data_IF_185163454158
#
_entry.id   IF_185163454158
#
_cell.length_a   1.000
_cell.length_b   1.000
_cell.length_c   1.000
_cell.angle_alpha   90.00
_cell.angle_beta   90.00
_cell.angle_gamma   90.00
#
_symmetry.space_group_name_H-M   'P 1'
#
loop_
_entity.id
_entity.type
_entity.pdbx_description
1 polymer ?
#
# COMPACT_ATOMS: atom_id res chain seq x y z
N UNK A 1 11.03 -5.93 23.44
CA UNK A 1 11.91 -4.67 23.64
C UNK A 1 11.23 -3.64 24.51
N UNK A 2 11.76 -3.35 25.67
CA UNK A 2 10.75 -3.06 26.69
C UNK A 2 12.08 -1.73 27.33
N UNK A 3 13.59 -1.70 27.40
CA UNK A 3 14.53 -1.34 27.85
C UNK A 3 15.76 -0.93 26.61
N UNK A 4 16.65 0.31 26.92
CA UNK A 4 17.63 0.42 26.32
C UNK A 4 18.68 -0.74 25.86
N UNK A 5 18.94 -2.05 26.89
CA UNK A 5 19.61 -3.25 27.02
C UNK A 5 19.09 -3.93 26.20
N UNK A 6 18.00 -4.17 25.90
CA UNK A 6 17.06 -4.48 25.11
C UNK A 6 17.19 -4.34 23.64
N UNK A 7 16.98 -3.02 23.17
CA UNK A 7 16.90 -2.43 21.90
C UNK A 7 18.52 -2.49 21.35
N UNK A 8 19.84 -2.51 22.19
CA UNK A 8 21.32 -2.57 21.60
C UNK A 8 21.55 -3.81 21.39
N UNK A 9 20.84 -5.04 22.39
CA UNK A 9 21.13 -6.07 21.99
C UNK A 9 20.47 -7.03 20.74
N UNK A 10 19.11 -6.09 20.48
CA UNK A 10 18.66 -6.24 19.25
C UNK A 10 19.19 -5.80 17.82
N UNK A 11 19.61 -4.55 17.86
CA UNK A 11 20.37 -3.57 16.92
C UNK A 11 22.11 -4.20 16.32
N UNK A 12 22.55 -5.29 17.38
CA UNK A 12 23.28 -5.68 17.23
C UNK A 12 23.16 -7.02 16.76
N UNK A 13 22.09 -7.89 16.26
CA UNK A 13 21.52 -9.05 15.77
C UNK A 13 21.12 -8.58 14.16
N UNK A 14 21.19 -7.25 14.40
CA UNK A 14 20.54 -7.23 12.62
C UNK A 14 21.22 -7.10 11.68
N UNK A 15 23.18 -7.00 12.09
CA UNK A 15 24.02 -7.48 11.14
C UNK A 15 24.25 -6.57 9.87
N UNK A 16 24.50 -6.32 8.35
CA UNK A 16 24.65 -5.44 7.68
C UNK A 16 22.97 -4.64 7.30
N UNK A 17 22.09 -4.79 8.15
CA UNK A 17 20.49 -4.54 7.55
C UNK A 17 20.24 -2.88 8.53
N UNK A 18 19.55 -2.20 7.60
CA UNK A 18 18.64 -0.88 7.99
C UNK A 18 17.79 -1.25 8.79
N UNK A 19 17.37 -1.51 9.98
CA UNK A 19 16.03 -1.18 10.47
C UNK A 19 15.47 -0.29 11.10
N UNK A 20 14.12 -0.66 11.11
CA UNK A 20 13.15 0.94 11.95
C UNK A 20 13.06 0.01 12.67
N UNK A 21 13.02 0.92 13.99
CA UNK A 21 12.13 0.87 15.35
C UNK A 21 10.68 1.51 15.58
N UNK A 22 9.95 0.90 15.45
CA UNK A 22 8.10 0.97 15.84
C UNK A 22 7.82 0.75 17.17
N UNK A 23 6.47 0.99 17.59
CA UNK A 23 6.05 0.85 18.56
C UNK A 23 5.42 -0.67 18.24
N UNK A 24 5.21 -1.63 18.97
CA UNK A 24 4.03 -2.57 18.71
C UNK A 24 2.83 -2.93 18.91
N UNK A 25 2.07 -2.30 17.94
CA UNK A 25 0.36 -1.98 18.27
C UNK A 25 -0.60 -2.86 18.53
N UNK A 26 -0.91 -3.48 19.60
CA UNK A 26 -1.42 -4.33 20.34
C UNK A 26 -3.01 -3.93 19.31
N UNK A 27 -3.30 -4.92 18.19
CA UNK A 27 -4.26 -4.39 17.29
C UNK A 27 -5.44 -5.42 17.89
N UNK A 28 -6.84 -5.29 17.68
CA UNK A 28 -7.97 -6.42 17.45
C UNK A 28 -8.39 -6.90 16.04
N UNK A 29 -8.16 -6.00 15.26
CA UNK A 29 -7.98 -6.57 14.01
C UNK A 29 -7.01 -6.25 12.88
N UNK A 30 -6.47 -6.70 11.46
CA UNK A 30 -5.80 -6.69 11.04
C UNK A 30 -6.10 -7.00 9.42
N UNK A 31 -6.04 -6.09 8.51
CA UNK A 31 -6.24 -5.77 7.64
C UNK A 31 -5.15 -5.77 6.09
N UNK A 32 -4.72 -5.81 5.34
CA UNK A 32 -4.10 -6.18 4.13
C UNK A 32 -4.92 -5.42 2.87
N UNK A 33 -4.65 -4.14 2.75
CA UNK A 33 -5.62 -3.57 1.66
C UNK A 33 -4.93 -3.65 0.12
N UNK A 34 -5.27 -4.52 -0.35
CA UNK A 34 -4.69 -5.07 -2.58
C UNK A 34 -5.17 -3.94 -3.02
N UNK A 35 -4.21 -2.98 -3.34
CA UNK A 35 -4.09 -2.34 -4.37
C UNK A 35 -4.37 -1.99 -5.75
N UNK A 36 -5.15 -1.48 -6.52
CA UNK A 36 -4.90 -1.45 -8.38
C UNK A 36 -5.03 0.28 -8.29
N UNK A 37 -4.28 0.58 -9.37
CA UNK A 37 -4.15 1.69 -9.94
C UNK A 37 -4.47 3.14 -9.11
N UNK A 38 -3.82 2.77 -7.68
CA UNK A 38 -3.64 3.65 -6.52
C UNK A 38 -5.17 3.68 -6.04
N UNK A 39 -6.32 3.53 -6.50
CA UNK A 39 -7.64 4.20 -6.02
C UNK A 39 -8.46 2.69 -5.83
N UNK A 40 -8.51 1.54 -6.41
CA UNK A 40 -9.34 0.57 -6.04
C UNK A 40 -8.52 0.09 -5.38
N UNK A 41 -8.97 -0.47 -3.99
CA UNK A 41 -8.67 -0.77 -2.54
C UNK A 41 -9.49 -1.89 -2.46
N UNK A 42 -8.83 -2.81 -2.10
CA UNK A 42 -10.39 -4.18 -1.46
C UNK A 42 -9.05 -4.43 0.31
N UNK A 43 -9.84 -3.70 1.32
CA UNK A 43 -9.06 -4.68 2.36
C UNK A 43 -9.52 -6.00 2.39
N UNK A 44 -8.58 -6.54 2.97
CA UNK A 44 -8.57 -8.04 3.12
C UNK A 44 -8.09 -8.54 4.36
N UNK A 45 -8.81 -9.05 5.32
CA UNK A 45 -9.04 -9.50 6.50
C UNK A 45 -7.69 -10.67 6.63
N UNK A 46 -6.57 -10.41 7.36
CA UNK A 46 -5.60 -11.39 7.31
C UNK A 46 -4.95 -11.79 8.90
N UNK A 47 -4.64 -12.91 9.68
CA UNK A 47 -4.20 -13.04 10.41
C UNK A 47 -2.62 -12.82 10.61
N UNK A 48 -1.87 -12.32 11.15
CA UNK A 48 -0.29 -12.28 10.83
C UNK A 48 0.14 -13.34 11.49
N UNK A 49 0.14 -14.00 12.73
CA UNK A 49 0.72 -14.96 13.54
C UNK A 49 0.47 -16.87 12.19
N UNK A 50 -0.86 -17.01 11.88
CA UNK A 50 -1.06 -17.95 11.03
C UNK A 50 -0.46 -17.54 9.87
N UNK A 51 -0.49 -16.32 9.23
CA UNK A 51 -0.44 -15.78 8.08
C UNK A 51 -1.00 -16.30 6.50
N UNK A 52 -2.07 -15.80 7.09
CA UNK A 52 -3.51 -16.26 6.16
C UNK A 52 -4.11 -15.17 6.06
N UNK A 53 -5.18 -15.47 4.56
CA UNK A 53 -5.96 -14.30 4.71
C UNK A 53 -7.15 -14.97 4.27
N UNK A 54 -8.32 -14.13 4.88
CA UNK A 54 -9.46 -14.63 5.45
C UNK A 54 -10.51 -13.73 4.85
N UNK A 55 -11.69 -14.91 4.47
CA UNK A 55 -12.81 -14.79 3.37
C UNK A 55 -13.82 -13.92 4.16
N UNK A 56 -14.05 -12.59 4.93
CA UNK A 56 -14.89 -12.14 5.89
C UNK A 56 -15.56 -10.75 5.22
N UNK A 57 -16.29 -11.30 5.17
CA UNK A 57 -17.76 -9.70 4.19
C UNK A 57 -17.78 -8.68 5.91
N UNK A 58 -18.39 -9.04 6.77
CA UNK A 58 -18.20 -8.48 7.25
C UNK A 58 -17.38 -7.97 8.19
N UNK A 59 -15.87 -8.09 8.45
CA UNK A 59 -15.22 -8.01 8.81
C UNK A 59 -14.82 -6.46 9.69
N UNK A 60 -15.09 -5.33 8.69
CA UNK A 60 -15.36 -4.12 9.29
C UNK A 60 -16.28 -3.68 9.09
N UNK A 61 -16.31 -2.40 10.06
CA UNK A 61 -17.49 -1.71 9.98
C UNK A 61 -17.60 -0.90 8.85
N UNK A 62 -18.49 -0.51 8.16
CA UNK A 62 -18.77 0.35 7.12
C UNK A 62 -17.89 1.39 7.02
N UNK A 63 -18.19 2.43 8.21
CA UNK A 63 -17.49 3.95 8.67
C UNK A 63 -15.81 3.46 8.80
N UNK A 64 -15.30 2.24 9.42
CA UNK A 64 -13.88 1.64 9.31
C UNK A 64 -13.49 1.55 8.22
N UNK A 65 -14.51 0.66 7.31
CA UNK A 65 -13.97 0.11 6.25
C UNK A 65 -13.81 1.31 5.05
N UNK A 66 -14.41 2.29 5.39
CA UNK A 66 -14.63 3.50 4.09
C UNK A 66 -12.98 4.49 4.63
N UNK A 67 -12.99 3.99 5.95
CA UNK A 67 -11.16 4.93 6.35
C UNK A 67 -10.37 4.44 6.00
N UNK A 68 -10.38 2.87 6.33
CA UNK A 68 -8.93 2.32 5.65
C UNK A 68 -8.94 2.11 4.07
N UNK A 69 -10.19 2.46 3.57
CA UNK A 69 -10.06 2.64 1.96
C UNK A 69 -9.64 4.05 1.58
N UNK A 70 -9.47 4.62 2.38
CA UNK A 70 -9.28 6.38 2.46
C UNK A 70 -7.77 6.64 2.83
N UNK A 71 -7.61 5.88 3.67
CA UNK A 71 -6.10 5.37 4.36
C UNK A 71 -4.67 5.36 3.13
N UNK A 72 -5.23 3.72 2.78
CA UNK A 72 -4.95 2.89 2.21
C UNK A 72 -4.49 3.83 0.45
N UNK A 73 -5.61 4.80 -0.29
CA UNK A 73 -5.40 5.25 -1.13
C UNK A 73 -4.65 6.87 -1.10
N UNK A 74 -4.95 6.99 0.00
CA UNK A 74 -3.28 8.62 0.65
C UNK A 74 -2.27 8.19 0.20
N UNK A 75 -2.08 7.01 0.97
CA UNK A 75 -0.50 6.01 0.88
C UNK A 75 -0.38 5.81 -0.70
N UNK A 76 -1.07 5.57 -1.37
CA UNK A 76 -0.46 4.65 -2.76
C UNK A 76 -0.63 6.32 -3.46
N UNK A 77 -1.10 7.11 -3.73
CA UNK A 77 -0.76 8.33 -4.57
C UNK A 77 0.25 9.17 -3.66
N UNK A 78 0.39 9.07 -2.99
CA UNK A 78 1.30 10.00 -2.12
C UNK A 78 3.00 9.06 -2.39
N UNK A 79 2.87 7.90 -2.55
CA UNK A 79 4.34 7.12 -2.80
C UNK A 79 4.42 6.43 -4.05
N UNK A 80 3.22 6.80 -5.26
CA UNK A 80 3.36 6.33 -6.78
C UNK A 80 2.93 4.88 -6.71
N UNK A 81 2.33 4.42 -6.03
CA UNK A 81 2.32 2.69 -6.09
C UNK A 81 0.96 2.78 -6.85
N UNK A 82 0.70 1.72 -8.12
CA UNK A 82 -0.64 1.20 -8.40
C UNK A 82 -0.63 -0.25 -7.92
N UNK A 83 0.18 -1.15 -7.55
CA UNK A 83 0.10 -1.78 -7.46
C UNK A 83 0.24 -1.88 -5.97
N UNK A 84 -0.19 -2.54 -4.90
CA UNK A 84 0.76 -2.54 -3.39
C UNK A 84 -0.24 -3.46 -2.58
N UNK A 85 0.03 -3.76 -1.30
CA UNK A 85 -0.76 -3.94 -0.31
C UNK A 85 -0.03 -3.16 1.11
N UNK A 86 -0.89 -2.35 1.24
CA UNK A 86 -0.97 -1.50 2.59
C UNK A 86 -1.80 -2.25 3.58
N UNK A 87 -0.93 -2.31 4.61
CA UNK A 87 -1.51 -3.01 6.11
C UNK A 87 -1.60 -2.39 7.05
N UNK A 88 -2.91 -2.57 7.79
CA UNK A 88 -3.36 -1.49 8.55
C UNK A 88 -3.42 -2.39 10.10
N UNK A 89 -3.19 -1.85 10.85
CA UNK A 89 -2.90 -2.95 12.58
C UNK A 89 -4.01 -2.41 13.07
N UNK A 90 -5.30 -2.51 13.46
CA UNK A 90 -6.50 -1.50 13.91
C UNK A 90 -6.88 -1.83 15.82
N UNK A 91 -6.45 -0.76 16.53
CA UNK A 91 -6.59 -0.60 18.02
C UNK A 91 -7.53 0.28 18.12
N UNK A 92 -8.48 -0.43 18.86
CA UNK A 92 -9.76 0.41 19.40
C UNK A 92 -10.71 1.14 18.13
N UNK A 93 -11.00 0.84 16.73
CA UNK A 93 -11.60 1.33 15.70
C UNK A 93 -10.12 2.51 15.23
N UNK A 94 -8.87 2.41 15.35
CA UNK A 94 -8.51 3.25 14.59
C UNK A 94 -7.16 2.70 14.17
N UNK A 95 -7.34 2.57 12.79
CA UNK A 95 -6.29 1.76 12.12
C UNK A 95 -4.69 2.51 11.74
N UNK A 96 -3.96 2.07 12.06
CA UNK A 96 -2.19 2.22 12.17
C UNK A 96 -1.83 1.54 11.22
N UNK A 97 -1.38 2.42 10.09
CA UNK A 97 -0.51 1.90 8.83
C UNK A 97 0.89 1.03 9.49
N UNK A 98 1.30 0.02 9.20
CA UNK A 98 2.64 -0.93 9.34
C UNK A 98 3.55 -1.25 8.59
N UNK A 99 2.75 -1.63 7.50
CA UNK A 99 3.65 -1.68 6.04
C UNK A 99 2.46 -1.37 5.16
N UNK A 100 3.14 -0.46 4.18
CA UNK A 100 2.86 0.33 3.09
C UNK A 100 3.75 0.49 1.66
N UNK A 101 4.89 -0.52 1.92
CA UNK A 101 6.41 -0.63 0.87
C UNK A 101 5.80 -1.91 -0.21
N UNK A 102 5.01 -2.72 -0.06
CA UNK A 102 4.73 -4.08 -0.67
C UNK A 102 4.35 -3.96 -2.31
N UNK A 103 4.97 -3.13 -3.50
CA UNK A 103 4.69 -2.93 -4.75
C UNK A 103 4.80 -4.71 -5.32
N UNK A 104 5.37 -5.25 -4.97
CA UNK A 104 5.60 -7.33 -5.58
C UNK A 104 4.64 -7.98 -4.86
N UNK A 105 3.40 -7.83 -3.85
CA UNK A 105 2.69 -8.84 -3.07
C UNK A 105 2.52 -10.21 -3.53
N UNK A 106 2.89 -11.36 -2.52
CA UNK A 106 3.17 -12.78 -2.43
C UNK A 106 1.34 -12.90 -2.85
N UNK A 107 0.64 -13.12 -3.86
CA UNK A 107 -0.58 -13.41 -4.57
C UNK A 107 -0.78 -14.76 -4.87
N UNK A 108 0.07 -15.86 -4.52
CA UNK A 108 0.05 -17.29 -5.13
C UNK A 108 -1.45 -17.80 -4.25
N UNK A 109 -2.19 -18.44 -5.55
CA UNK A 109 -3.63 -18.90 -4.95
C UNK A 109 -3.65 -19.40 -3.78
N UNK A 110 -3.08 -20.23 -3.62
CA UNK A 110 -3.32 -21.10 -2.61
C UNK A 110 -2.85 -20.22 -0.74
N UNK A 111 -1.98 -19.04 -0.97
CA UNK A 111 -1.95 -18.16 -0.18
C UNK A 111 -3.03 -16.67 0.41
N UNK A 112 -3.48 -16.36 -1.00
CA UNK A 112 -4.44 -15.85 -0.91
C UNK A 112 -6.18 -16.14 -1.07
N UNK A 113 -5.83 -17.60 -1.09
CA UNK A 113 -7.31 -18.30 -1.31
C UNK A 113 -7.89 -17.75 -2.84
N UNK A 114 -8.75 -19.00 -3.24
CA UNK A 114 -8.84 -18.80 -4.77
C UNK A 114 -9.93 -17.89 -5.07
N UNK A 115 -10.61 -17.10 -3.96
CA UNK A 115 -11.32 -16.04 -3.94
C UNK A 115 -10.77 -14.81 -4.61
N UNK A 116 -9.72 -14.58 -3.59
CA UNK A 116 -8.91 -13.25 -3.74
C UNK A 116 -8.30 -13.39 -5.02
N UNK A 117 -7.81 -14.27 -5.39
CA UNK A 117 -7.05 -14.39 -6.42
C UNK A 117 -7.66 -14.63 -7.80
N UNK A 118 -8.78 -14.74 -8.21
CA UNK A 118 -9.49 -14.73 -9.30
C UNK A 118 -9.74 -12.81 -9.30
N UNK A 119 -10.27 -12.28 -7.86
CA UNK A 119 -10.43 -10.71 -7.78
C UNK A 119 -8.96 -9.71 -8.43
N UNK A 120 -8.35 -10.21 -7.67
CA UNK A 120 -6.31 -9.79 -8.23
C UNK A 120 -6.06 -10.26 -9.85
N UNK A 121 -6.66 -11.12 -10.36
CA UNK A 121 -6.13 -11.55 -11.68
C UNK A 121 -7.38 -10.82 -12.48
N UNK A 122 -7.99 -10.43 -12.05
CA UNK A 122 -9.46 -9.63 -13.35
C UNK A 122 -8.97 -8.04 -12.88
N UNK A 123 -8.97 -7.99 -11.89
CA UNK A 123 -8.17 -6.29 -11.52
C UNK A 123 -7.15 -5.58 -12.33
N UNK A 124 -5.89 -6.48 -11.84
CA UNK A 124 -4.52 -6.13 -12.89
C UNK A 124 -4.96 -6.43 -14.24
N UNK A 125 -5.37 -7.29 -14.71
CA UNK A 125 -5.61 -7.52 -16.07
C UNK A 125 -6.41 -6.67 -17.01
N UNK A 126 -7.37 -6.14 -16.10
CA UNK A 126 -8.06 -4.68 -16.37
C UNK A 126 -7.34 -3.42 -16.46
N UNK A 127 -6.49 -3.37 -15.30
CA UNK A 127 -5.48 -2.22 -15.26
C UNK A 127 -4.39 -2.20 -15.93
N UNK A 128 -3.72 -3.15 -16.47
CA UNK A 128 -3.04 -3.31 -17.72
C UNK A 128 -3.51 -2.88 -19.06
N UNK A 129 -4.56 -3.25 -18.89
CA UNK A 129 -5.23 -2.79 -20.91
C UNK A 129 -5.82 -1.20 -20.48
N UNK A 130 -5.73 -1.44 -19.32
CA UNK A 130 -6.90 0.23 -19.21
C UNK A 130 -5.47 0.89 -19.72
N UNK A 131 -4.34 1.11 -19.04
CA UNK A 131 -2.94 1.52 -19.65
C UNK A 131 -2.29 1.47 -20.64
N UNK A 132 -2.87 -0.10 -21.61
CA UNK A 132 -2.17 0.09 -22.52
C UNK A 132 -3.12 0.49 -24.01
N UNK A 133 -4.64 1.40 -23.67
CA UNK A 133 -5.32 1.19 -24.38
C UNK A 133 -5.43 2.72 -24.50
N UNK A 134 -5.08 3.60 -23.19
CA UNK A 134 -5.75 4.95 -22.68
C UNK A 134 -4.11 5.70 -22.67
N UNK A 135 -2.81 5.16 -22.58
CA UNK A 135 -1.47 5.70 -22.49
C UNK A 135 -1.24 7.10 -21.46
N UNK A 136 -1.95 6.53 -20.51
CA UNK A 136 -2.12 7.78 -19.06
C UNK A 136 -0.38 6.57 -18.55
N UNK A 137 0.38 7.53 -18.06
CA UNK A 137 1.53 7.50 -17.51
C UNK A 137 1.05 6.81 -16.10
N UNK A 138 1.54 5.52 -15.71
CA UNK A 138 1.14 5.26 -14.02
C UNK A 138 1.38 6.29 -13.20
N UNK A 139 2.52 7.36 -13.56
CA UNK A 139 2.80 8.90 -12.41
C UNK A 139 3.29 7.10 -11.69
N UNK A 140 3.83 6.88 -11.20
CA UNK A 140 4.91 5.42 -10.70
C UNK A 140 6.07 6.65 -9.32
N UNK A 141 6.15 7.72 -9.92
CA UNK A 141 7.06 8.57 -8.86
C UNK A 141 6.23 9.10 -7.28
N UNK A 142 7.34 9.07 -6.41
CA UNK A 142 6.17 9.45 -5.05
C UNK A 142 5.32 10.94 -4.98
N UNK A 143 5.23 11.53 -5.23
CA UNK A 143 4.33 13.04 -4.72
C UNK A 143 4.10 13.42 -2.53
N UNK A 144 5.04 12.72 -2.33
CA UNK A 144 4.96 12.67 -0.82
C UNK A 144 4.73 14.30 -0.64
N UNK A 145 5.98 15.09 -1.29
CA UNK A 145 6.58 16.43 -0.97
C UNK A 145 4.78 17.49 -0.93
N UNK A 146 4.20 16.79 -2.03
CA UNK A 146 3.06 17.74 -2.28
C UNK A 146 2.06 17.33 -0.92
N UNK A 147 1.84 16.27 -0.51
CA UNK A 147 1.03 15.75 0.65
C UNK A 147 1.23 16.01 1.90
N UNK A 148 2.47 16.37 2.26
CA UNK A 148 3.36 17.25 3.54
C UNK A 148 3.30 18.58 3.16
N UNK A 149 2.89 19.01 1.64
CA UNK A 149 3.13 20.87 1.49
C UNK A 149 4.13 21.49 1.42
N UNK A 150 5.57 20.72 1.29
CA UNK A 150 7.11 21.08 1.65
C UNK A 150 7.55 21.35 -0.16
N UNK A 151 6.72 21.15 -1.00
CA UNK A 151 6.80 21.48 -2.27
C UNK A 151 6.04 20.40 -3.56
N UNK A 152 6.78 20.66 -4.59
CA UNK A 152 5.83 20.03 -5.97
C UNK A 152 6.62 18.27 -6.01
N UNK A 153 5.73 17.63 -6.70
CA UNK A 153 6.99 16.62 -6.74
C UNK A 153 8.30 16.68 -7.70
N UNK A 154 9.22 16.19 -7.50
CA UNK A 154 10.30 16.17 -8.13
C UNK A 154 10.85 15.32 -9.40
N UNK A 155 9.77 14.48 -9.04
CA UNK A 155 10.17 13.41 -10.40
C UNK A 155 10.97 12.59 -10.29
N UNK A 156 11.57 11.73 -10.96
CA UNK A 156 12.62 11.45 -11.69
C UNK A 156 13.75 12.10 -11.73
N UNK A 157 15.06 12.59 -11.19
CA UNK A 157 16.36 13.23 -11.63
C UNK A 157 16.49 12.32 -12.76
N UNK A 158 16.31 13.02 -13.79
CA UNK A 158 16.76 12.61 -15.12
C UNK A 158 15.40 12.00 -16.42
N UNK A 159 14.39 12.48 -15.65
CA UNK A 159 13.53 11.50 -16.87
C UNK A 159 13.19 12.81 -18.06
N UNK A 160 12.92 12.18 -19.37
CA UNK A 160 12.70 12.59 -20.05
C UNK A 160 11.45 13.96 -19.86
N UNK A 161 11.95 15.48 -20.40
CA UNK A 161 10.45 16.31 -20.00
C UNK A 161 9.87 16.35 -21.20
N UNK A 162 8.90 15.28 -20.78
CA UNK A 162 7.38 15.34 -21.89
C UNK A 162 6.89 16.58 -22.27
N UNK A 163 7.50 16.53 -23.71
CA UNK A 163 6.70 17.73 -24.33
C UNK A 163 5.05 18.01 -24.38
N UNK A 164 5.38 18.91 -23.52
CA UNK A 164 3.92 19.74 -23.57
C UNK A 164 2.76 19.16 -24.91
N UNK A 165 1.85 18.80 -24.81
CA UNK A 165 1.33 18.66 -25.79
C UNK A 165 0.83 19.75 -26.22
N UNK A 166 1.29 20.80 -27.33
CA UNK A 166 1.19 22.26 -27.54
C UNK A 166 -0.24 22.04 -27.79
N UNK A 167 -0.96 23.40 -27.17
CA UNK A 167 -1.88 23.82 -27.31
C UNK A 167 -2.23 24.17 -28.75
N UNK A 168 -2.91 23.34 -29.40
CA UNK A 168 -3.20 23.46 -30.99
C UNK A 168 -3.70 24.80 -31.00
N UNK A 169 -3.37 25.31 -31.75
CA UNK A 169 -4.00 26.84 -32.49
C UNK A 169 -4.68 26.92 -33.08
N UNK A 170 -6.04 27.56 -32.51
CA UNK A 170 -7.19 28.03 -33.46
C UNK A 170 -7.81 27.39 -34.44
#
# INVERSE_FOLDING_TARGET
>A
VHNKEELLEAYDRTGPYCMVLQEFIEFQQYVRCFSFGKSDIMPVPYEPRERRYLVEHEYLTPELGARVVRDAQTLNRALGYEMNTVEFAIRDGIPYAIDFLNAAPDFERERITEFYFERVVDKMARLVIDRALRGTPADSWPRWEEMLGVGEAAGFVGAPRVRAAGAGAA
#
